data_IF_017978602695
#
_entry.id   IF_017978602695
#
_cell.length_a   1.000
_cell.length_b   1.000
_cell.length_c   1.000
_cell.angle_alpha   90.00
_cell.angle_beta   90.00
_cell.angle_gamma   90.00
#
_symmetry.space_group_name_H-M   'P 1'
#
loop_
_entity.id
_entity.type
_entity.pdbx_description
1 polymer ?
#
# COMPACT_ATOMS: atom_id res chain seq x y z
N UNK A 1 12.78 -25.83 21.79
CA UNK A 1 12.67 -24.62 20.93
C UNK A 1 13.80 -23.61 21.24
N UNK A 2 13.71 -22.49 19.95
CA UNK A 2 14.64 -21.79 19.60
C UNK A 2 14.35 -20.69 19.98
N UNK A 3 15.73 -19.88 20.37
CA UNK A 3 15.65 -18.42 21.33
C UNK A 3 15.64 -17.48 20.05
N UNK A 4 16.18 -17.50 18.55
CA UNK A 4 16.36 -16.59 17.36
C UNK A 4 15.50 -17.43 16.61
N UNK A 5 15.09 -16.82 15.79
CA UNK A 5 14.56 -17.30 14.25
C UNK A 5 15.47 -17.07 13.18
N UNK A 6 17.03 -17.09 13.23
CA UNK A 6 18.07 -17.16 12.65
C UNK A 6 18.48 -18.96 12.69
N UNK A 7 18.52 -19.69 13.78
CA UNK A 7 18.81 -20.75 14.17
C UNK A 7 18.37 -21.77 13.30
N UNK A 8 16.92 -20.98 13.27
CA UNK A 8 15.98 -22.58 12.28
C UNK A 8 16.61 -22.62 10.85
N UNK A 9 17.08 -21.98 10.04
CA UNK A 9 17.43 -21.83 9.03
C UNK A 9 18.74 -23.27 8.71
N UNK A 10 19.78 -23.39 9.44
CA UNK A 10 20.13 -24.62 9.16
C UNK A 10 19.92 -25.91 9.35
N UNK A 11 18.74 -25.76 10.26
CA UNK A 11 17.85 -26.86 10.19
C UNK A 11 16.85 -27.25 8.89
N UNK A 12 16.74 -26.40 8.64
CA UNK A 12 15.89 -26.10 7.44
C UNK A 12 15.87 -26.85 6.38
N UNK A 13 17.55 -26.05 5.74
CA UNK A 13 18.15 -26.32 4.83
C UNK A 13 18.91 -28.09 4.53
N UNK A 14 18.49 -28.44 6.38
CA UNK A 14 19.04 -30.22 6.37
C UNK A 14 17.88 -31.03 6.12
N UNK A 15 16.36 -30.31 6.64
CA UNK A 15 15.36 -31.05 6.33
C UNK A 15 15.04 -31.25 4.52
N UNK A 16 15.06 -30.11 4.36
CA UNK A 16 14.82 -30.04 2.68
C UNK A 16 15.58 -30.66 2.03
N UNK A 17 17.46 -31.13 2.58
CA UNK A 17 18.25 -31.99 1.72
C UNK A 17 17.86 -33.79 1.81
N UNK A 18 16.91 -33.87 3.22
CA UNK A 18 16.35 -35.06 3.16
C UNK A 18 14.88 -34.93 3.11
N UNK A 19 14.80 -34.45 1.80
CA UNK A 19 13.21 -34.14 1.35
C UNK A 19 12.14 -34.97 1.94
N UNK A 20 12.31 -34.44 3.90
CA UNK A 20 11.58 -34.22 4.77
C UNK A 20 10.48 -33.65 4.85
N UNK A 21 9.05 -33.80 4.97
CA UNK A 21 8.15 -32.99 5.18
C UNK A 21 8.22 -32.58 6.75
N UNK A 22 8.16 -31.15 6.96
CA UNK A 22 8.43 -30.64 8.12
C UNK A 22 7.78 -29.24 7.84
N UNK A 23 6.89 -28.11 9.30
CA UNK A 23 6.59 -26.98 8.96
C UNK A 23 6.94 -26.11 10.33
N UNK A 24 6.99 -25.10 10.10
CA UNK A 24 8.02 -24.01 10.48
C UNK A 24 6.76 -23.17 11.23
N UNK A 25 7.17 -23.23 12.73
CA UNK A 25 6.39 -22.62 13.44
C UNK A 25 7.12 -21.47 13.92
N UNK A 26 6.42 -20.00 14.11
CA UNK A 26 6.88 -18.53 14.48
C UNK A 26 8.33 -17.90 13.84
N UNK A 27 8.19 -18.58 12.32
CA UNK A 27 8.84 -17.65 10.84
C UNK A 27 7.78 -16.04 10.76
N UNK A 28 8.24 -15.50 9.60
CA UNK A 28 7.89 -14.50 9.21
C UNK A 28 6.09 -14.58 9.11
N UNK A 29 5.43 -13.86 10.04
CA UNK A 29 4.11 -13.98 10.07
C UNK A 29 3.08 -13.56 8.96
N UNK A 30 1.94 -14.31 8.91
CA UNK A 30 1.45 -14.23 7.88
C UNK A 30 0.58 -12.67 7.21
N UNK A 31 0.45 -12.01 8.71
CA UNK A 31 0.04 -10.80 8.24
C UNK A 31 1.38 -9.62 8.22
N UNK A 32 2.78 -10.08 8.12
CA UNK A 32 3.87 -9.45 7.95
C UNK A 32 4.61 -9.28 6.50
N UNK A 33 3.40 -9.84 5.55
CA UNK A 33 3.92 -10.39 4.41
C UNK A 33 3.18 -8.39 3.61
N UNK A 34 4.24 -8.58 2.53
CA UNK A 34 4.09 -6.95 1.68
C UNK A 34 2.81 -7.15 1.16
N UNK A 35 2.61 -8.50 0.19
CA UNK A 35 1.68 -8.62 -0.18
C UNK A 35 -0.12 -8.58 0.38
N UNK A 36 -0.01 -9.54 1.42
CA UNK A 36 -0.80 -9.45 3.12
C UNK A 36 -1.47 -8.33 3.21
N UNK A 37 -0.52 -7.04 3.83
CA UNK A 37 -0.85 -5.92 4.13
C UNK A 37 -1.30 -5.27 2.87
N UNK A 38 -0.51 -5.44 1.81
CA UNK A 38 -1.21 -4.90 0.16
C UNK A 38 -2.48 -4.58 0.39
N UNK A 39 -3.21 -5.88 0.33
CA UNK A 39 -4.71 -6.45 -0.20
C UNK A 39 -5.55 -5.88 1.55
N UNK A 40 -4.99 -5.81 2.60
CA UNK A 40 -5.40 -5.79 3.89
C UNK A 40 -5.99 -3.71 3.33
N UNK A 41 -4.49 -3.32 2.90
CA UNK A 41 -5.07 -1.92 2.83
C UNK A 41 -5.56 -0.97 1.52
N UNK A 42 -5.63 -1.81 0.50
CA UNK A 42 -7.45 -1.84 -0.25
C UNK A 42 -8.44 -2.14 0.26
N UNK A 43 -8.82 -2.99 1.11
CA UNK A 43 -10.20 -3.25 1.86
C UNK A 43 -10.44 -2.45 2.62
N UNK A 44 -9.60 -1.69 3.28
CA UNK A 44 -9.39 -0.77 4.70
C UNK A 44 -9.87 0.39 3.64
N UNK A 45 -9.34 1.15 2.45
CA UNK A 45 -9.74 2.69 2.00
C UNK A 45 -10.87 1.93 1.45
N UNK A 46 -11.39 1.03 1.04
CA UNK A 46 -12.68 0.50 0.43
C UNK A 46 -13.93 0.66 1.52
N UNK A 47 -13.53 0.27 2.76
CA UNK A 47 -14.26 0.19 3.79
C UNK A 47 -14.41 1.70 4.57
N UNK A 48 -13.17 2.27 5.09
CA UNK A 48 -12.90 3.67 5.69
C UNK A 48 -12.09 4.85 5.14
N UNK A 49 -12.12 4.82 4.01
CA UNK A 49 -11.26 5.45 2.92
C UNK A 49 -9.97 5.98 3.54
N UNK A 50 -9.46 4.88 4.84
CA UNK A 50 -8.43 5.56 5.92
C UNK A 50 -7.03 6.21 4.70
N UNK A 51 -6.36 7.35 5.05
CA UNK A 51 -5.24 8.25 4.94
C UNK A 51 -3.85 7.13 4.67
N UNK A 52 -3.65 6.70 5.58
CA UNK A 52 -2.32 5.70 6.02
C UNK A 52 -2.55 4.51 4.89
N UNK A 53 -3.91 3.89 4.80
CA UNK A 53 -3.92 2.53 3.82
C UNK A 53 -3.64 2.96 2.36
N UNK A 54 -4.29 4.59 1.90
CA UNK A 54 -4.08 4.81 0.61
C UNK A 54 -3.28 5.16 0.09
N UNK A 55 -2.29 6.27 0.93
CA UNK A 55 -0.74 6.14 1.00
C UNK A 55 0.12 4.97 0.67
N UNK A 56 -0.57 3.73 0.82
CA UNK A 56 0.31 2.67 0.87
C UNK A 56 0.05 1.90 -0.16
N UNK A 57 -1.24 2.14 -0.91
CA UNK A 57 -1.49 1.78 -2.31
C UNK A 57 -1.64 2.32 -3.62
N UNK A 58 -1.55 3.64 -3.00
CA UNK A 58 -1.47 4.67 -4.47
C UNK A 58 -0.54 4.43 -5.60
N UNK A 59 0.63 3.82 -5.16
CA UNK A 59 1.79 3.16 -6.09
C UNK A 59 2.16 1.93 -6.43
N UNK A 60 1.28 1.20 -6.09
CA UNK A 60 0.91 -0.20 -6.00
C UNK A 60 -0.25 -1.04 -6.46
N UNK A 61 -0.06 -1.33 -7.91
CA UNK A 61 0.78 -1.46 -8.63
C UNK A 61 1.37 -0.12 -9.28
N UNK A 62 2.89 -0.40 -9.97
CA UNK A 62 3.27 0.76 -10.06
C UNK A 62 2.42 1.81 -10.89
N UNK A 63 2.20 3.12 -10.43
CA UNK A 63 1.23 4.02 -11.33
C UNK A 63 1.91 5.41 -12.04
N UNK A 64 3.43 5.30 -11.30
CA UNK A 64 4.64 6.67 -11.66
C UNK A 64 3.84 7.81 -10.67
N UNK A 65 3.36 7.73 -9.87
CA UNK A 65 3.07 8.71 -8.64
C UNK A 65 4.39 9.03 -8.05
N UNK A 66 5.11 9.97 -8.11
CA UNK A 66 6.29 10.15 -7.50
C UNK A 66 5.73 10.87 -6.15
N UNK A 67 7.12 11.03 -5.09
CA UNK A 67 6.61 11.36 -3.76
C UNK A 67 6.10 12.82 -3.54
N UNK A 68 7.08 13.76 -4.42
CA UNK A 68 6.51 14.97 -4.59
C UNK A 68 5.00 15.34 -5.12
N UNK A 69 4.22 14.24 -6.03
CA UNK A 69 3.22 14.65 -6.22
C UNK A 69 1.94 14.06 -5.10
N UNK A 70 2.43 13.13 -4.20
CA UNK A 70 1.70 12.94 -3.12
C UNK A 70 2.10 13.43 -1.90
N UNK A 71 3.08 14.31 -1.90
CA UNK A 71 3.35 15.53 -1.00
C UNK A 71 2.13 16.87 -0.77
N UNK A 72 2.34 17.10 -2.38
CA UNK A 72 1.57 18.31 -3.06
C UNK A 72 -0.37 17.74 -2.34
N UNK A 73 -0.45 16.71 -2.95
CA UNK A 73 -1.55 16.10 -2.53
C UNK A 73 -2.06 16.14 -1.38
N UNK A 74 -1.17 15.56 0.01
CA UNK A 74 -1.57 16.02 1.42
C UNK A 74 -1.34 17.02 1.88
N UNK A 75 -0.60 18.44 1.32
CA UNK A 75 -0.79 19.82 1.35
C UNK A 75 -1.96 20.14 1.01
N UNK A 76 -2.75 19.86 -0.22
CA UNK A 76 -3.97 20.51 -0.74
C UNK A 76 -5.11 19.89 0.51
N UNK A 77 -4.77 18.52 0.63
CA UNK A 77 -5.97 17.71 1.39
C UNK A 77 -6.04 18.80 3.12
N UNK A 78 -4.58 19.01 3.37
CA UNK A 78 -4.38 19.36 5.01
C UNK A 78 -5.19 21.27 4.94
N UNK A 79 -5.10 21.91 3.18
CA UNK A 79 -5.49 23.36 2.93
C UNK A 79 -7.06 23.52 3.08
N UNK A 80 -7.82 22.49 2.77
CA UNK A 80 -9.01 21.79 2.71
C UNK A 80 -9.82 21.47 4.13
N UNK A 81 -8.81 21.20 4.81
CA UNK A 81 -9.39 19.82 5.82
C UNK A 81 -10.37 18.90 5.55
N UNK A 82 -9.68 18.13 4.61
CA UNK A 82 -10.15 17.03 4.02
C UNK A 82 -9.69 15.80 4.58
N UNK A 83 -9.98 14.70 4.29
CA UNK A 83 -9.46 13.72 4.08
C UNK A 83 -8.93 12.98 2.80
N UNK A 84 -7.56 12.95 2.41
CA UNK A 84 -6.83 12.67 0.79
C UNK A 84 -7.76 12.01 0.27
N UNK A 85 -7.96 11.00 0.84
CA UNK A 85 -9.54 9.92 -0.17
C UNK A 85 -10.87 10.69 -0.56
N UNK A 86 -11.25 11.70 0.06
CA UNK A 86 -12.42 12.79 0.00
C UNK A 86 -12.03 13.63 -0.63
N UNK A 87 -10.60 14.44 -0.66
CA UNK A 87 -10.02 15.30 -1.44
C UNK A 87 -9.99 15.09 -3.15
N UNK A 88 -8.98 14.27 -2.98
CA UNK A 88 -9.48 13.55 -4.41
C UNK A 88 -10.39 13.05 -5.31
N UNK A 89 -11.55 12.26 -4.48
CA UNK A 89 -12.83 12.18 -4.90
C UNK A 89 -13.36 13.70 -5.31
N UNK A 90 -13.50 14.72 -4.82
CA UNK A 90 -14.82 15.78 -4.84
C UNK A 90 -13.66 16.98 -5.46
N UNK A 91 -12.87 17.26 -5.36
CA UNK A 91 -11.93 17.95 -6.24
C UNK A 91 -10.80 17.45 -6.88
N UNK A 92 -11.08 16.93 -7.64
CA UNK A 92 -10.07 15.85 -8.95
C UNK A 92 -9.85 17.30 -10.09
N UNK A 93 -11.35 18.13 -10.40
CA UNK A 93 -10.52 19.18 -11.23
C UNK A 93 -9.80 20.15 -10.74
N UNK A 94 -9.85 21.03 -9.18
CA UNK A 94 -9.21 21.29 -8.50
C UNK A 94 -7.85 21.29 -9.05
N UNK A 95 -7.63 19.99 -8.54
CA UNK A 95 -6.51 19.31 -8.32
C UNK A 95 -5.41 19.63 -9.52
N UNK A 96 -6.09 19.57 -10.93
CA UNK A 96 -5.70 19.99 -11.74
C UNK A 96 -4.90 21.18 -12.21
N UNK A 97 -5.66 22.52 -12.03
CA UNK A 97 -5.80 23.68 -11.94
C UNK A 97 -4.37 24.07 -10.85
N UNK A 98 -4.94 23.49 -9.58
CA UNK A 98 -4.33 24.08 -8.97
C UNK A 98 -2.53 23.48 -8.86
N UNK A 99 -2.41 22.47 -8.71
CA UNK A 99 -0.79 21.78 -8.57
C UNK A 99 -0.15 21.20 -9.98
N UNK A 100 -0.80 21.75 -10.82
CA UNK A 100 0.41 21.51 -12.49
C UNK A 100 0.38 19.84 -12.53
N UNK A 101 -0.37 19.19 -11.80
CA UNK A 101 0.20 17.41 -12.13
C UNK A 101 -0.69 17.28 -13.48
N UNK A 102 0.37 16.43 -14.18
CA UNK A 102 0.37 15.88 -15.56
C UNK A 102 -0.94 15.03 -15.76
N UNK A 103 -1.88 15.42 -16.57
CA UNK A 103 -3.04 14.84 -16.97
C UNK A 103 -3.27 13.23 -17.09
N UNK A 104 -2.21 12.57 -17.37
CA UNK A 104 -2.13 11.41 -17.52
C UNK A 104 -1.59 10.86 -15.55
N UNK A 105 -1.79 11.57 -14.90
CA UNK A 105 -1.71 10.79 -13.35
C UNK A 105 -2.67 10.82 -12.48
N UNK A 106 -3.17 12.19 -13.02
CA UNK A 106 -4.91 12.30 -12.88
C UNK A 106 -5.68 10.81 -13.32
N UNK A 107 -5.51 10.75 -14.35
CA UNK A 107 -6.35 9.58 -14.73
C UNK A 107 -5.86 8.72 -14.28
N UNK A 108 -4.67 8.46 -13.62
CA UNK A 108 -4.40 7.21 -13.42
C UNK A 108 -4.91 6.70 -12.17
N UNK A 109 -5.11 7.95 -10.89
CA UNK A 109 -5.78 8.13 -9.74
C UNK A 109 -7.34 8.19 -9.94
N UNK A 110 -8.15 8.53 -11.25
CA UNK A 110 -9.22 8.06 -11.19
C UNK A 110 -9.83 7.07 -11.65
N UNK A 111 -8.45 6.03 -12.50
CA UNK A 111 -8.47 4.48 -12.20
C UNK A 111 -8.13 3.90 -11.55
N UNK A 112 -7.60 4.52 -10.28
CA UNK A 112 -7.24 3.73 -8.68
C UNK A 112 -8.89 4.11 -8.08
N UNK A 113 -9.39 5.42 -8.33
CA UNK A 113 -11.08 5.33 -7.36
C UNK A 113 -12.08 4.47 -8.11
N UNK A 114 -12.06 4.79 -9.24
CA UNK A 114 -12.74 3.53 -10.13
C UNK A 114 -13.07 2.27 -9.65
N UNK A 115 -11.74 1.40 -9.44
CA UNK A 115 -11.65 0.35 -9.83
C UNK A 115 -11.52 -0.35 -7.97
N UNK A 116 -11.43 1.18 -6.61
CA UNK A 116 -11.58 0.85 -4.94
C UNK A 116 -13.34 0.66 -5.19
N UNK A 117 -14.76 1.43 -6.08
CA UNK A 117 -15.94 0.77 -6.23
C UNK A 117 -16.27 0.13 -6.42
#
# INVERSE_FOLDING_TARGET
MFRTNSYSRAIEEALIRENTIYKLFGSIKFYQREEVKDALAYLRVIHDGSEIALLRIINKPSRKIGEVTIDKLLEFARSKNLDLYSAIERHFNELQETLSISTSTLQRLAYLINDIR
#
